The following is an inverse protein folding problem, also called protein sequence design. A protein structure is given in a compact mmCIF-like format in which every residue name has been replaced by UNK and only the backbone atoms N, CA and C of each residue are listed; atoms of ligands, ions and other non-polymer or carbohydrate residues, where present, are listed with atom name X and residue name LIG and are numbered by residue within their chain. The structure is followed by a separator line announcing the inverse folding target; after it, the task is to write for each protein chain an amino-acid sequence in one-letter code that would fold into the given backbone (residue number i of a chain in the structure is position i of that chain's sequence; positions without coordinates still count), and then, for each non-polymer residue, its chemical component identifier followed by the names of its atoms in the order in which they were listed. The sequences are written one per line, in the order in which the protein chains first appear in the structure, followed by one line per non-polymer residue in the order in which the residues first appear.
data_IF_913719070007
#
_entry.id   IF_913719070007
#
_cell.length_a   1.000
_cell.length_b   1.000
_cell.length_c   1.000
_cell.angle_alpha   90.00
_cell.angle_beta   90.00
_cell.angle_gamma   90.00
#
_symmetry.space_group_name_H-M   'P 1'
#
loop_
_entity.id
_entity.type
_entity.pdbx_description
1 polymer ?
#
# COMPACT_ATOMS: atom_id res chain seq x y z
N UNK A 1 7.53 -8.30 -12.10
CA UNK A 1 5.81 -8.42 -11.56
C UNK A 1 5.39 -7.08 -10.90
N UNK A 2 3.91 -6.45 -12.01
CA UNK A 2 3.64 -5.65 -11.48
C UNK A 2 2.54 -6.04 -10.22
N UNK A 3 2.15 -5.61 -8.98
CA UNK A 3 1.39 -6.47 -8.28
C UNK A 3 0.33 -4.87 -7.83
N UNK A 4 -0.56 -4.48 -8.23
CA UNK A 4 -1.70 -3.34 -8.28
C UNK A 4 -1.86 -3.58 -6.76
N UNK A 5 -1.82 -2.44 -5.31
CA UNK A 5 -2.77 -3.15 -3.85
C UNK A 5 -3.93 -2.04 -3.97
N UNK A 6 -4.52 -2.00 -2.75
CA UNK A 6 -5.50 -1.68 -2.14
C UNK A 6 -5.25 -1.65 -0.61
N UNK A 7 -4.72 -0.54 -0.04
CA UNK A 7 -4.76 0.05 1.07
C UNK A 7 -6.22 0.60 1.42
N UNK A 8 -6.68 -0.53 2.68
CA UNK A 8 -7.75 0.16 3.63
C UNK A 8 -7.46 0.88 5.42
N UNK A 9 -8.20 1.52 5.30
CA UNK A 9 -7.26 2.40 6.64
C UNK A 9 -7.85 2.87 7.57
N UNK A 10 -9.04 2.80 8.38
CA UNK A 10 -9.73 4.12 9.24
C UNK A 10 -8.96 4.84 10.04
N UNK A 11 -9.94 5.99 10.08
CA UNK A 11 -9.03 7.46 10.85
C UNK A 11 -9.03 7.30 12.32
N UNK A 12 -10.08 6.23 12.65
CA UNK A 12 -10.37 6.21 14.24
C UNK A 12 -10.45 4.95 14.51
N UNK A 13 -9.58 4.50 15.34
CA UNK A 13 -9.53 3.64 16.19
C UNK A 13 -10.61 3.46 17.18
N UNK A 14 -11.02 2.09 17.54
CA UNK A 14 -12.26 1.78 18.93
C UNK A 14 -10.98 1.43 20.04
N UNK A 15 -9.98 1.41 19.84
CA UNK A 15 -8.81 1.50 21.06
C UNK A 15 -8.05 2.21 21.02
N UNK A 16 -7.99 3.67 21.50
CA UNK A 16 -6.80 5.02 21.52
C UNK A 16 -6.07 4.52 22.88
N UNK A 17 -4.74 3.51 21.91
CA UNK A 17 -3.73 3.04 23.26
C UNK A 17 -2.75 4.32 22.69
N UNK A 18 -2.41 5.18 23.40
CA UNK A 18 -1.12 6.30 23.39
C UNK A 18 -1.39 6.39 21.61
N UNK A 19 0.17 5.94 20.77
CA UNK A 19 0.22 6.65 19.50
C UNK A 19 -0.07 5.07 18.69
N UNK A 20 -0.75 4.05 18.59
CA UNK A 20 -0.19 3.34 18.34
C UNK A 20 -0.93 3.24 16.84
N UNK A 21 -2.26 3.96 16.86
CA UNK A 21 -2.96 3.98 15.56
C UNK A 21 -2.36 5.25 14.80
N UNK A 22 -2.13 6.27 15.62
CA UNK A 22 -1.12 7.06 14.66
C UNK A 22 -0.35 6.73 14.01
N UNK A 23 1.08 5.40 14.62
CA UNK A 23 1.88 5.01 13.32
C UNK A 23 1.58 3.88 12.77
N UNK A 24 -0.15 2.96 13.09
CA UNK A 24 -0.56 2.53 11.64
C UNK A 24 -0.53 3.12 10.56
N UNK A 25 -1.59 4.48 11.09
CA UNK A 25 -2.07 5.31 9.93
C UNK A 25 -0.63 5.97 9.24
N UNK A 26 0.51 6.29 9.74
CA UNK A 26 1.62 6.79 9.15
C UNK A 26 2.23 5.80 8.09
N UNK A 27 2.63 4.61 8.53
CA UNK A 27 3.04 3.39 7.65
C UNK A 27 2.02 2.98 6.39
N UNK A 28 0.67 2.89 6.54
CA UNK A 28 -0.08 2.86 5.83
C UNK A 28 -0.20 3.82 4.75
N UNK A 29 0.25 5.15 4.85
CA UNK A 29 0.45 6.31 4.04
C UNK A 29 2.19 6.07 3.61
N UNK A 30 2.89 5.48 4.43
CA UNK A 30 4.48 5.60 3.29
C UNK A 30 4.98 4.74 3.03
N UNK A 31 4.29 3.46 3.15
CA UNK A 31 3.82 1.97 1.98
C UNK A 31 3.31 2.70 0.21
N UNK A 32 2.33 3.38 0.57
CA UNK A 32 1.59 3.91 -0.57
C UNK A 32 3.01 4.83 -0.90
N UNK A 33 3.23 5.58 -0.46
CA UNK A 33 4.38 6.68 -1.36
C UNK A 33 5.35 6.05 -1.52
N UNK A 34 6.15 5.09 -0.69
CA UNK A 34 6.85 4.13 -0.95
C UNK A 34 6.84 3.38 -2.84
N UNK A 35 5.58 2.43 -2.60
CA UNK A 35 5.60 2.31 -4.04
C UNK A 35 5.58 3.45 -5.04
N UNK A 36 4.90 4.32 -5.03
CA UNK A 36 4.43 5.22 -6.10
C UNK A 36 6.33 6.02 -6.13
N UNK A 37 6.98 6.56 -5.13
CA UNK A 37 8.01 7.17 -5.28
C UNK A 37 9.06 6.69 -5.32
N UNK A 38 9.24 5.20 -4.44
CA UNK A 38 10.81 4.56 -4.78
C UNK A 38 11.74 5.00 -4.25
N UNK A 39 13.31 4.39 -4.35
CA UNK A 39 14.36 5.53 -3.70
C UNK A 39 15.39 5.20 -4.83
N UNK A 40 15.88 6.26 -5.37
CA UNK A 40 17.20 6.32 -6.19
C UNK A 40 18.35 6.21 -5.65
N UNK A 41 19.36 5.31 -6.68
CA UNK A 41 20.77 4.80 -6.25
C UNK A 41 21.19 5.80 -5.71
N UNK A 42 21.02 7.61 -6.12
CA UNK A 42 21.46 8.78 -5.53
C UNK A 42 21.31 8.72 -4.32
N UNK A 43 19.86 8.73 -4.12
CA UNK A 43 18.83 9.19 -2.82
C UNK A 43 19.86 7.25 -1.64
N UNK A 44 19.86 6.54 -2.28
CA UNK A 44 20.43 5.19 -1.72
C UNK A 44 22.17 5.85 -1.13
N UNK A 45 22.70 5.96 -1.51
CA UNK A 45 24.06 6.05 -1.62
C UNK A 45 24.24 8.02 -0.63
N UNK A 46 23.58 8.43 -0.75
CA UNK A 46 23.40 9.88 0.53
C UNK A 46 22.94 9.46 1.35
N UNK A 47 21.79 8.43 1.69
CA UNK A 47 21.64 8.51 3.01
C UNK A 47 22.41 7.02 3.77
N UNK A 48 23.45 6.15 3.20
CA UNK A 48 24.19 5.24 3.35
C UNK A 48 25.84 6.18 3.76
N UNK A 49 25.67 7.17 3.11
CA UNK A 49 27.37 8.38 3.37
C UNK A 49 26.45 9.12 4.60
N UNK A 50 25.54 9.58 5.02
CA UNK A 50 24.87 10.28 5.81
C UNK A 50 25.05 9.26 7.21
N UNK A 51 24.93 7.68 6.97
CA UNK A 51 25.75 6.85 8.09
C UNK A 51 26.60 6.94 8.66
N UNK A 52 27.78 7.24 7.86
CA UNK A 52 28.80 7.56 8.21
C UNK A 52 29.40 6.08 7.42
N UNK A 53 28.97 4.97 6.88
CA UNK A 53 29.74 4.38 5.84
C UNK A 53 30.93 5.07 4.79
N UNK A 54 31.77 3.86 4.34
CA UNK A 54 33.13 4.07 3.94
C UNK A 54 32.34 4.28 2.08
N UNK A 55 33.14 4.75 1.25
CA UNK A 55 32.38 4.62 0.00
C UNK A 55 33.08 3.07 -0.72
N UNK A 56 33.68 2.12 -0.66
CA UNK A 56 33.57 0.79 -0.81
C UNK A 56 32.49 0.18 -0.13
N UNK A 57 32.10 0.74 1.07
CA UNK A 57 30.58 -0.36 1.66
C UNK A 57 29.52 0.43 1.04
N UNK A 58 29.61 1.58 0.57
CA UNK A 58 28.14 2.54 0.41
C UNK A 58 27.94 1.94 -1.58
N UNK A 59 29.39 1.94 -2.13
CA UNK A 59 29.21 1.20 -3.68
C UNK A 59 29.08 -0.03 -3.80
N UNK A 60 28.70 -0.95 -2.77
CA UNK A 60 28.16 -2.34 -2.46
C UNK A 60 26.85 -2.48 -2.05
N UNK A 61 26.35 -1.34 -1.33
CA UNK A 61 24.82 -1.43 -0.36
C UNK A 61 24.27 -0.70 -1.32
N UNK A 62 24.50 0.58 -1.62
CA UNK A 62 23.63 1.19 -2.60
C UNK A 62 22.08 0.51 -3.46
N UNK A 63 23.21 -0.60 -4.12
CA UNK A 63 22.03 -0.85 -5.40
C UNK A 63 21.51 -1.74 -4.84
N UNK A 64 21.38 -2.34 -3.66
CA UNK A 64 20.49 -3.25 -2.83
C UNK A 64 19.23 -2.46 -1.91
N UNK A 65 19.59 -1.24 -2.00
CA UNK A 65 18.91 -0.08 -1.47
C UNK A 65 18.09 0.40 -2.45
N UNK A 66 17.93 0.59 -3.68
CA UNK A 66 17.32 0.85 -4.74
C UNK A 66 15.92 0.51 -4.73
N UNK A 67 14.95 1.42 -4.43
CA UNK A 67 13.59 0.94 -5.18
C UNK A 67 13.21 1.04 -6.27
N UNK A 68 12.70 0.82 -7.14
CA UNK A 68 12.21 1.10 -8.26
C UNK A 68 11.66 2.22 -8.52
N UNK A 69 10.19 2.13 -7.37
CA UNK A 69 8.74 3.14 -7.52
C UNK A 69 7.82 2.72 -8.62
N UNK A 70 7.22 4.11 -9.21
CA UNK A 70 5.96 3.57 -10.12
C UNK A 70 5.18 2.41 -9.92
N UNK A 71 4.78 2.01 -8.47
CA UNK A 71 3.84 0.85 -8.45
C UNK A 71 2.51 1.46 -8.16
N UNK A 72 1.57 0.67 -8.79
CA UNK A 72 0.30 1.68 -8.42
C UNK A 72 -0.64 1.22 -6.96
N UNK A 73 -1.13 2.18 -6.16
CA UNK A 73 -2.06 1.39 -5.02
C UNK A 73 -2.96 1.75 -5.27
N UNK A 74 -4.69 2.16 -4.64
CA UNK A 74 -5.36 2.69 -3.90
C UNK A 74 -5.67 3.25 -2.61
N UNK A 75 -5.95 3.78 -2.17
CA UNK A 75 -5.85 3.98 -0.75
C UNK A 75 -7.31 4.67 -0.05
N UNK A 76 -8.05 3.51 0.68
CA UNK A 76 -9.43 3.88 0.90
C UNK A 76 -9.49 4.35 2.24
N UNK A 77 -9.54 5.88 2.65
CA UNK A 77 -10.03 5.94 3.76
C UNK A 77 -11.51 5.36 4.53
N UNK A 78 -11.75 4.98 5.41
CA UNK A 78 -13.14 4.99 6.44
C UNK A 78 -12.58 6.02 7.49
N UNK A 79 -14.02 6.88 7.95
CA UNK A 79 -13.76 7.30 8.75
C UNK A 79 -13.35 6.58 10.41
N UNK A 80 -14.72 5.14 10.75
CA UNK A 80 -14.42 4.18 11.63
C UNK A 80 -14.79 2.96 10.94
N UNK A 81 -14.24 1.54 11.11
CA UNK A 81 -15.42 0.46 11.05
C UNK A 81 -16.08 0.54 11.68
N UNK A 82 -17.43 0.30 11.25
CA UNK A 82 -18.70 0.33 11.60
C UNK A 82 -19.61 -0.62 11.24
N UNK A 83 -20.83 -1.06 11.44
CA UNK A 83 -21.59 -2.43 10.62
C UNK A 83 -21.89 -1.58 9.34
N UNK A 84 -22.27 -0.40 9.25
CA UNK A 84 -22.76 0.32 8.32
C UNK A 84 -21.53 0.30 7.15
N UNK A 85 -20.93 0.65 7.63
CA UNK A 85 -19.18 1.44 6.74
C UNK A 85 -18.48 -0.42 6.23
N UNK A 86 -18.63 -1.34 7.56
CA UNK A 86 -17.86 -2.45 6.94
C UNK A 86 -19.22 -2.80 5.95
N UNK A 87 -20.44 -3.01 5.93
CA UNK A 87 -21.10 -3.83 4.79
C UNK A 87 -21.18 -2.71 3.65
N UNK A 88 -20.61 -1.00 3.63
CA UNK A 88 -20.31 -0.46 2.50
C UNK A 88 -19.18 -0.93 1.29
N UNK A 89 -18.03 -1.34 2.61
CA UNK A 89 -16.78 -1.80 1.85
C UNK A 89 -16.93 -3.07 1.33
N UNK A 90 -17.82 -4.17 1.81
CA UNK A 90 -17.89 -5.50 1.12
C UNK A 90 -18.72 -5.16 0.04
N UNK A 91 -19.75 -4.47 -0.45
CA UNK A 91 -20.94 -3.92 -1.09
C UNK A 91 -20.23 -3.45 -2.17
N UNK A 92 -18.91 -3.04 -1.85
CA UNK A 92 -18.43 -2.22 -2.96
C UNK A 92 -17.84 -3.40 -3.46
N UNK A 93 -16.86 -4.09 -2.60
CA UNK A 93 -16.20 -5.45 -3.99
C UNK A 93 -17.00 -6.13 -4.16
N UNK A 94 -17.86 -6.34 -4.21
CA UNK A 94 -19.25 -7.50 -4.87
C UNK A 94 -19.68 -6.52 -6.40
N UNK A 95 -19.93 -5.41 -6.06
CA UNK A 95 -19.80 -4.52 -7.16
C UNK A 95 -18.71 -4.57 -8.41
N UNK A 96 -17.60 -4.68 -7.39
CA UNK A 96 -16.08 -4.21 -8.41
C UNK A 96 -15.97 -5.88 -9.48
N UNK A 97 -16.20 -6.55 -8.56
CA UNK A 97 -16.12 -7.97 -9.07
C UNK A 97 -17.15 -8.12 -10.12
N UNK A 98 -18.45 -8.32 -9.95
CA UNK A 98 -20.13 -8.27 -10.94
C UNK A 98 -19.39 -6.99 -12.36
N UNK A 99 -19.27 -5.49 -11.90
CA UNK A 99 -18.60 -4.65 -12.92
C UNK A 99 -17.02 -5.36 -13.87
N UNK A 100 -16.37 -6.03 -13.12
CA UNK A 100 -15.53 -6.95 -14.17
C UNK A 100 -15.86 -8.05 -14.75
N UNK A 101 -16.78 -8.85 -14.26
CA UNK A 101 -17.41 -10.38 -14.97
C UNK A 101 -18.30 -9.49 -16.07
N UNK A 102 -19.00 -7.89 -16.00
CA UNK A 102 -20.15 -8.06 -16.97
C UNK A 102 -18.91 -7.36 -18.38
N UNK A 103 -17.75 -6.49 -18.08
CA UNK A 103 -16.98 -6.12 -18.94
C UNK A 103 -15.93 -7.23 -19.47
N UNK A 104 -15.88 -9.01 -19.00
CA UNK A 104 -15.37 -9.75 -19.37
C UNK A 104 -16.57 -10.38 -19.95
N UNK A 105 -17.74 -10.33 -20.14
CA UNK A 105 -19.00 -11.38 -20.68
C UNK A 105 -18.87 -12.79 -20.11
N UNK A 106 -18.48 -13.01 -18.80
CA UNK A 106 -18.40 -13.96 -18.10
C UNK A 106 -19.20 -14.04 -16.87
N UNK A 107 -20.00 -14.79 -16.62
CA UNK A 107 -21.08 -15.29 -15.26
C UNK A 107 -20.33 -15.59 -14.03
N UNK A 108 -20.74 -14.21 -13.25
CA UNK A 108 -19.71 -13.67 -12.02
C UNK A 108 -20.75 -14.96 -11.01
N UNK A 109 -21.56 -15.59 -11.17
CA UNK A 109 -22.40 -16.43 -10.02
C UNK A 109 -22.53 -17.78 -10.63
N UNK A 110 -21.82 -18.68 -10.94
CA UNK A 110 -21.36 -19.83 -11.10
C UNK A 110 -20.02 -20.38 -10.76
N UNK A 111 -19.63 -21.65 -10.19
CA UNK A 111 -18.78 -21.98 -9.96
C UNK A 111 -18.80 -23.70 -9.93
N UNK A 112 -18.90 -23.68 -11.65
CA UNK A 112 -19.00 -25.34 -11.97
C UNK A 112 -17.52 -26.06 -12.01
N UNK A 113 -15.98 -25.09 -11.68
CA UNK A 113 -14.74 -25.56 -11.62
C UNK A 113 -14.60 -26.69 -10.69
#
# INVERSE_FOLDING_TARGET
QLIPADFIVPVVSFNPVADHHQWLYANCLSQSQALMLGKTREEAEAELRGKGLNEADIEKLAPHKVIPGNRPSNTLVVERISPRRLGALVAMYEHKVFVQSVIWGINAFDQWG
#
